data_IF_140889513175
#
_entry.id   IF_140889513175
#
_cell.length_a   1.000
_cell.length_b   1.000
_cell.length_c   1.000
_cell.angle_alpha   90.00
_cell.angle_beta   90.00
_cell.angle_gamma   90.00
#
_symmetry.space_group_name_H-M   'P 1'
#
loop_
_entity.id
_entity.type
_entity.pdbx_description
1 polymer ?
#
# COMPACT_ATOMS: atom_id res chain seq x y z
N UNK A 1 10.41 -14.14 9.12
CA UNK A 1 10.49 -12.85 8.97
C UNK A 1 12.03 -12.29 8.86
N UNK A 2 12.19 -11.56 8.16
CA UNK A 2 13.37 -10.89 7.75
C UNK A 2 13.83 -10.07 8.60
N UNK A 3 14.73 -10.16 9.58
CA UNK A 3 15.34 -9.10 10.53
C UNK A 3 16.36 -8.56 9.92
N UNK A 4 16.53 -7.07 10.81
CA UNK A 4 18.02 -6.32 9.99
C UNK A 4 18.73 -5.25 11.20
N UNK A 5 19.70 -5.82 12.05
CA UNK A 5 19.94 -5.03 12.50
C UNK A 5 21.15 -3.70 12.47
N UNK A 6 21.02 -2.35 13.00
CA UNK A 6 21.47 -1.44 12.48
C UNK A 6 21.93 -1.02 13.84
N UNK A 7 23.59 -0.78 13.85
CA UNK A 7 24.75 -0.40 14.86
C UNK A 7 25.10 0.95 14.45
N UNK A 8 25.18 1.82 15.15
CA UNK A 8 25.24 3.10 15.10
C UNK A 8 26.54 3.23 16.60
N UNK A 9 27.47 4.19 15.88
CA UNK A 9 28.64 5.09 17.45
C UNK A 9 29.11 5.79 16.41
N UNK A 10 28.69 6.94 17.78
CA UNK A 10 29.20 8.76 17.57
C UNK A 10 31.04 8.46 17.64
N UNK A 11 31.69 9.17 16.98
CA UNK A 11 32.98 9.48 17.21
C UNK A 11 33.66 10.64 17.63
N UNK A 12 33.79 11.05 18.69
CA UNK A 12 34.40 13.12 18.93
C UNK A 12 36.40 12.65 18.23
N UNK A 13 36.31 12.61 17.28
CA UNK A 13 37.85 13.19 16.83
C UNK A 13 38.70 13.73 17.86
N UNK A 14 38.17 14.81 18.60
CA UNK A 14 39.13 15.69 19.56
C UNK A 14 38.93 15.11 20.82
N UNK A 15 38.35 14.12 21.36
CA UNK A 15 39.04 13.39 22.48
C UNK A 15 39.07 11.89 22.28
N UNK A 16 39.58 11.30 20.98
CA UNK A 16 39.94 10.36 20.43
C UNK A 16 38.80 9.00 21.34
N UNK A 17 37.77 9.39 21.96
CA UNK A 17 36.76 9.00 22.32
C UNK A 17 35.39 8.31 21.22
N UNK A 18 35.26 6.87 21.60
CA UNK A 18 33.71 6.66 20.53
C UNK A 18 32.82 6.54 21.99
N UNK A 19 31.51 7.00 21.61
CA UNK A 19 30.25 6.35 22.16
C UNK A 19 30.21 4.99 22.38
N UNK A 20 29.01 4.42 23.71
CA UNK A 20 28.68 3.19 23.40
C UNK A 20 28.22 2.80 22.13
N UNK A 21 27.94 1.45 21.55
CA UNK A 21 27.22 1.01 20.29
C UNK A 21 25.83 1.30 20.72
N UNK A 22 24.83 1.87 20.28
CA UNK A 22 23.29 1.44 19.90
C UNK A 22 23.35 0.82 18.71
N UNK A 23 22.28 -0.56 19.55
CA UNK A 23 21.46 -1.53 18.40
C UNK A 23 20.20 -0.97 18.24
N UNK A 24 19.80 -1.10 17.05
CA UNK A 24 18.44 -1.16 16.75
C UNK A 24 17.84 -2.49 15.87
N UNK A 25 16.63 -3.44 16.31
CA UNK A 25 16.67 -4.58 15.27
C UNK A 25 15.20 -3.73 14.71
N UNK A 26 15.24 -4.29 13.81
CA UNK A 26 14.23 -3.96 12.42
C UNK A 26 13.25 -4.86 11.57
N UNK A 27 12.56 -5.16 11.91
CA UNK A 27 11.85 -6.73 11.44
C UNK A 27 10.89 -5.90 10.51
N UNK A 28 10.70 -6.67 9.24
CA UNK A 28 10.49 -6.54 8.23
C UNK A 28 8.65 -6.94 8.09
N UNK A 29 7.77 -5.92 8.40
CA UNK A 29 6.71 -6.35 8.19
C UNK A 29 6.31 -7.53 7.15
N UNK A 30 5.39 -8.42 7.74
CA UNK A 30 4.90 -9.63 6.95
C UNK A 30 3.51 -9.19 6.07
N UNK A 31 3.57 -9.36 4.86
CA UNK A 31 2.34 -9.03 4.23
C UNK A 31 1.37 -10.34 3.94
N UNK A 32 0.35 -10.03 4.19
CA UNK A 32 -0.58 -11.25 3.79
C UNK A 32 -1.89 -11.13 3.10
N UNK A 33 -2.74 -11.79 2.43
CA UNK A 33 -4.11 -11.98 1.98
C UNK A 33 -5.11 -11.72 3.17
N UNK A 34 -6.37 -11.59 2.61
CA UNK A 34 -7.37 -11.32 3.62
C UNK A 34 -7.79 -12.76 4.27
N UNK A 35 -8.07 -13.77 3.56
CA UNK A 35 -8.27 -15.35 4.24
C UNK A 35 -6.63 -15.53 5.24
N UNK A 36 -5.34 -15.52 4.49
CA UNK A 36 -4.39 -15.61 5.89
C UNK A 36 -4.20 -15.32 6.89
N UNK A 37 -4.60 -13.80 6.67
CA UNK A 37 -5.07 -13.09 7.64
C UNK A 37 -5.87 -13.79 9.13
N UNK A 38 -7.04 -13.88 8.10
CA UNK A 38 -7.97 -14.13 8.83
C UNK A 38 -8.19 -15.79 9.61
N UNK A 39 -7.48 -16.67 8.66
CA UNK A 39 -6.39 -17.77 9.87
C UNK A 39 -5.70 -17.75 10.62
N UNK A 40 -5.16 -16.86 11.04
CA UNK A 40 -4.27 -16.39 11.57
C UNK A 40 -5.00 -15.58 13.00
N UNK A 41 -6.23 -15.27 13.44
CA UNK A 41 -6.79 -14.99 14.13
C UNK A 41 -7.03 -15.70 15.04
N UNK A 42 -6.83 -15.31 16.26
CA UNK A 42 -7.08 -15.97 17.77
C UNK A 42 -7.66 -15.14 18.54
N UNK A 43 -8.05 -15.88 19.65
CA UNK A 43 -9.31 -14.72 20.61
C UNK A 43 -7.96 -13.79 20.98
N UNK A 44 -6.79 -14.07 21.48
CA UNK A 44 -5.60 -12.98 21.52
C UNK A 44 -5.50 -11.95 20.51
N UNK A 45 -5.39 -10.94 20.61
CA UNK A 45 -4.96 -10.37 19.26
C UNK A 45 -3.07 -10.49 19.39
N UNK A 46 -2.95 -10.67 17.70
CA UNK A 46 -1.46 -10.80 17.56
C UNK A 46 -0.61 -9.36 18.21
N UNK A 47 0.56 -9.57 19.00
CA UNK A 47 1.31 -8.13 19.20
C UNK A 47 2.09 -7.70 17.96
N UNK A 48 2.20 -8.88 16.96
CA UNK A 48 3.27 -7.73 15.83
C UNK A 48 1.84 -7.27 14.79
N UNK A 49 2.30 -6.38 13.80
CA UNK A 49 1.49 -6.15 12.97
C UNK A 49 2.02 -6.54 11.54
N UNK A 50 0.19 -6.66 10.98
CA UNK A 50 0.56 -7.27 9.15
C UNK A 50 0.38 -6.35 8.34
N UNK A 51 0.61 -6.40 7.03
CA UNK A 51 0.45 -5.70 5.91
C UNK A 51 -0.57 -6.50 5.73
N UNK A 52 -1.95 -5.96 5.41
CA UNK A 52 -3.09 -7.01 4.51
C UNK A 52 -3.38 -6.07 3.29
N UNK A 53 -3.45 -7.36 2.29
CA UNK A 53 -3.87 -6.31 1.05
C UNK A 53 -5.36 -7.04 0.42
N UNK A 54 -6.33 -6.56 0.10
CA UNK A 54 -7.05 -6.74 -0.50
C UNK A 54 -8.38 -5.71 -1.16
N UNK A 55 -9.63 -6.17 -1.29
CA UNK A 55 -11.04 -5.49 -1.64
C UNK A 55 -12.16 -5.27 -0.47
N UNK A 56 -11.88 -3.87 -0.35
CA UNK A 56 -13.53 -3.60 -0.05
C UNK A 56 -14.75 -4.28 -0.04
N UNK A 57 -15.11 -5.46 0.63
CA UNK A 57 -16.22 -6.02 0.07
C UNK A 57 -17.33 -5.93 0.33
N UNK A 58 -17.71 -4.75 1.64
CA UNK A 58 -18.73 -4.23 1.99
C UNK A 58 -19.01 -3.13 3.16
N UNK A 59 -19.24 -1.98 3.29
CA UNK A 59 -19.02 -1.21 3.77
C UNK A 59 -20.06 -1.42 5.49
N UNK A 60 -19.48 -1.54 6.32
CA UNK A 60 -20.56 -1.42 7.86
C UNK A 60 -20.04 -0.09 8.83
N UNK A 61 -19.30 0.69 8.19
CA UNK A 61 -19.54 2.02 9.03
C UNK A 61 -18.67 2.78 7.88
N UNK A 62 -19.25 3.58 7.57
CA UNK A 62 -18.22 4.83 6.44
C UNK A 62 -17.49 5.72 7.43
N UNK A 63 -16.70 6.66 6.82
CA UNK A 63 -16.20 7.65 7.81
C UNK A 63 -16.52 8.53 8.86
N UNK A 64 -16.38 7.82 10.02
CA UNK A 64 -17.38 8.48 11.06
C UNK A 64 -16.01 10.23 11.40
N UNK A 65 -16.27 11.37 11.38
CA UNK A 65 -16.06 12.55 11.48
C UNK A 65 -15.30 12.45 13.04
N UNK A 66 -16.48 12.21 13.81
CA UNK A 66 -16.58 12.13 15.41
C UNK A 66 -15.52 11.15 15.41
N UNK A 67 -15.48 10.15 15.48
CA UNK A 67 -13.81 8.87 15.83
C UNK A 67 -12.89 8.97 14.91
N UNK A 68 -12.91 9.44 13.52
CA UNK A 68 -11.69 9.75 12.69
C UNK A 68 -11.66 8.15 12.18
N UNK A 69 -12.73 7.28 11.99
CA UNK A 69 -12.46 5.82 11.54
C UNK A 69 -13.60 5.57 10.90
N UNK A 70 -13.38 4.37 10.08
CA UNK A 70 -14.07 3.48 8.98
C UNK A 70 -14.20 2.09 9.30
N UNK A 71 -15.13 1.23 9.32
CA UNK A 71 -15.43 -0.18 9.65
C UNK A 71 -16.02 -0.71 8.76
N UNK A 72 -15.13 -2.17 7.75
CA UNK A 72 -15.70 -2.53 6.57
C UNK A 72 -15.38 -3.88 6.56
N UNK A 73 -15.92 -4.90 5.71
CA UNK A 73 -15.18 -6.19 5.63
C UNK A 73 -14.08 -6.11 3.98
N UNK A 74 -13.13 -7.05 4.07
CA UNK A 74 -12.18 -7.36 3.10
C UNK A 74 -12.50 -8.70 2.11
N UNK A 75 -11.91 -8.82 1.26
CA UNK A 75 -11.86 -9.73 0.68
C UNK A 75 -10.66 -10.32 -0.41
N UNK A 76 -10.23 -10.85 -0.65
CA UNK A 76 -9.27 -11.19 -1.73
C UNK A 76 -9.12 -10.77 -3.49
N UNK A 77 -10.68 -11.07 -3.74
CA UNK A 77 -11.22 -10.71 -4.59
C UNK A 77 -12.20 -9.29 -4.27
N UNK A 78 -12.73 -8.84 -5.45
CA UNK A 78 -13.25 -7.61 -5.84
C UNK A 78 -14.80 -8.59 -5.61
N UNK A 79 -15.31 -9.43 -5.90
CA UNK A 79 -16.62 -9.89 -4.90
C UNK A 79 -16.60 -11.15 -4.08
N UNK A 80 -15.54 -10.86 -3.61
CA UNK A 80 -15.35 -12.44 -2.77
C UNK A 80 -15.92 -12.07 -1.21
N UNK A 81 -17.11 -11.75 -1.02
CA UNK A 81 -17.64 -11.58 0.48
C UNK A 81 -17.02 -11.02 2.06
N UNK A 82 -17.51 -11.34 2.47
CA UNK A 82 -17.02 -10.77 4.05
C UNK A 82 -16.00 -12.14 4.61
N UNK A 83 -14.53 -11.97 4.54
CA UNK A 83 -13.31 -12.97 4.81
C UNK A 83 -12.89 -12.01 6.23
N UNK A 84 -12.76 -11.16 6.32
CA UNK A 84 -11.57 -10.15 7.20
C UNK A 84 -12.46 -8.77 7.37
N UNK A 85 -13.01 -8.52 8.63
CA UNK A 85 -13.43 -7.45 9.30
C UNK A 85 -12.36 -6.06 9.34
N UNK A 86 -12.32 -5.24 8.63
CA UNK A 86 -11.70 -4.22 9.16
C UNK A 86 -12.33 -3.24 10.54
N UNK A 87 -12.04 -3.52 11.52
CA UNK A 87 -12.52 -2.51 12.85
C UNK A 87 -11.94 -1.66 13.27
N UNK A 88 -12.57 -0.37 12.84
CA UNK A 88 -12.58 0.99 13.30
C UNK A 88 -11.17 1.25 12.91
N UNK A 89 -10.29 1.27 11.60
CA UNK A 89 -9.53 2.35 11.05
C UNK A 89 -9.32 3.44 10.54
N UNK A 90 -8.16 3.64 10.38
CA UNK A 90 -8.13 5.19 10.49
C UNK A 90 -7.79 5.51 9.07
N UNK A 91 -8.11 6.00 8.49
CA UNK A 91 -7.22 6.94 7.21
C UNK A 91 -6.17 7.42 7.42
N UNK A 92 -5.23 6.72 6.40
CA UNK A 92 -3.94 7.65 6.27
C UNK A 92 -4.02 9.29 5.77
N UNK A 93 -5.13 9.37 4.53
CA UNK A 93 -5.17 10.67 4.02
C UNK A 93 -6.71 10.93 4.03
N UNK A 94 -7.02 12.54 3.12
CA UNK A 94 -8.46 12.55 3.38
C UNK A 94 -9.05 11.11 1.84
N UNK A 95 -8.58 10.97 0.93
CA UNK A 95 -8.71 9.64 -0.24
C UNK A 95 -9.87 8.89 1.10
N UNK A 96 -9.21 8.21 1.87
CA UNK A 96 -9.78 6.79 2.64
C UNK A 96 -11.03 7.13 3.63
N UNK A 97 -11.41 8.51 3.64
CA UNK A 97 -12.41 8.78 4.51
C UNK A 97 -13.59 8.18 3.05
N UNK A 98 -13.46 8.49 2.00
CA UNK A 98 -14.36 7.95 0.87
C UNK A 98 -14.52 6.49 0.69
N UNK A 99 -13.90 5.60 1.55
CA UNK A 99 -13.73 4.32 0.66
C UNK A 99 -14.89 3.63 0.13
N UNK A 100 -15.13 2.93 -1.06
CA UNK A 100 -15.99 2.17 -1.55
C UNK A 100 -16.09 0.71 -1.58
N UNK A 101 -16.95 0.18 -1.90
CA UNK A 101 -17.36 -1.30 -1.99
C UNK A 101 -16.47 -1.28 -3.47
N UNK A 102 -15.54 -2.57 -3.44
CA UNK A 102 -14.23 -2.65 -5.18
C UNK A 102 -13.04 -1.44 -4.71
N UNK A 103 -12.49 -1.04 -4.10
CA UNK A 103 -11.59 0.13 -3.55
C UNK A 103 -10.23 -1.04 -3.29
N UNK A 104 -9.56 -1.15 -3.87
CA UNK A 104 -8.17 -2.04 -3.63
C UNK A 104 -7.38 -1.26 -2.64
N UNK A 105 -6.98 -1.96 -1.06
CA UNK A 105 -6.77 -1.18 -0.15
C UNK A 105 -5.52 -1.62 0.39
N UNK A 106 -4.61 -1.05 1.44
CA UNK A 106 -3.78 -1.58 1.94
C UNK A 106 -4.28 -1.55 3.67
N UNK A 107 -4.20 -2.72 4.62
CA UNK A 107 -4.39 -2.60 5.83
C UNK A 107 -3.56 -2.66 6.70
N UNK A 108 -2.77 -1.75 7.92
CA UNK A 108 -2.04 -2.21 8.83
C UNK A 108 -2.42 -2.06 9.94
N UNK A 109 -2.27 -3.39 10.71
CA UNK A 109 -2.96 -3.43 12.02
C UNK A 109 -2.45 -5.09 13.06
N UNK A 110 -2.99 -5.30 14.05
CA UNK A 110 -2.63 -6.85 14.38
C UNK A 110 -4.44 -7.23 14.17
N UNK A 111 -4.35 -8.68 14.57
CA UNK A 111 -5.48 -9.62 14.24
C UNK A 111 -5.91 -9.83 15.62
N UNK A 112 -6.94 -10.56 15.23
CA UNK A 112 -8.22 -10.79 16.33
C UNK A 112 -9.04 -11.33 16.07
N UNK A 113 -9.65 -12.88 16.29
CA UNK A 113 -10.88 -13.56 16.58
C UNK A 113 -12.16 -12.69 17.33
N UNK A 114 -12.69 -12.01 16.93
CA UNK A 114 -13.43 -11.07 18.08
C UNK A 114 -15.16 -11.45 18.14
N UNK A 115 -15.26 -12.90 19.27
CA UNK A 115 -17.04 -13.21 19.41
C UNK A 115 -16.07 -14.02 17.84
N UNK A 116 -15.75 -14.70 17.26
CA UNK A 116 -15.89 -15.48 16.08
C UNK A 116 -15.88 -14.81 14.67
N UNK A 117 -15.75 -13.50 14.76
CA UNK A 117 -15.16 -13.20 13.72
C UNK A 117 -13.40 -12.66 13.16
N UNK A 118 -13.24 -12.89 12.45
CA UNK A 118 -11.82 -12.69 12.10
C UNK A 118 -11.40 -11.08 11.78
N UNK A 119 -10.83 -10.36 12.70
CA UNK A 119 -10.63 -8.67 12.49
C UNK A 119 -9.29 -8.37 12.26
N UNK A 120 -8.87 -7.44 11.65
CA UNK A 120 -8.20 -6.59 12.05
C UNK A 120 -8.36 -5.68 12.88
N UNK A 121 -7.62 -5.48 14.15
CA UNK A 121 -7.99 -4.95 15.51
C UNK A 121 -7.90 -3.28 15.35
N UNK A 122 -9.02 -2.72 15.97
CA UNK A 122 -8.83 -0.96 16.29
C UNK A 122 -7.45 -0.56 16.12
N UNK A 123 -7.25 0.72 15.49
CA UNK A 123 -6.22 1.48 15.51
C UNK A 123 -5.22 0.85 14.38
N UNK A 124 -5.79 0.10 13.71
CA UNK A 124 -5.53 -0.29 12.01
C UNK A 124 -5.16 1.30 11.44
N UNK A 125 -4.43 1.27 10.29
CA UNK A 125 -4.91 2.43 9.02
C UNK A 125 -5.01 1.34 8.11
N UNK A 126 -5.72 2.64 7.35
CA UNK A 126 -5.80 2.15 6.06
C UNK A 126 -5.44 3.01 4.72
N UNK A 127 -4.95 2.24 3.31
CA UNK A 127 -4.29 3.83 2.46
C UNK A 127 -5.44 2.50 1.34
N UNK A 128 -5.69 3.42 0.37
CA UNK A 128 -5.92 3.05 -0.56
C UNK A 128 -4.94 3.03 -2.10
N UNK A 129 -4.76 1.41 -2.54
CA UNK A 129 -3.79 1.39 -3.26
C UNK A 129 -4.21 0.90 -4.57
N UNK A 130 -3.37 1.01 -5.44
CA UNK A 130 -3.38 0.87 -7.02
C UNK A 130 -3.46 -1.44 -7.07
N UNK A 131 -3.95 -1.63 -7.84
CA UNK A 131 -4.55 -2.86 -7.89
C UNK A 131 -3.29 -3.89 -8.61
N UNK A 132 -2.70 -4.79 -7.74
CA UNK A 132 -1.56 -5.58 -8.51
C UNK A 132 -2.14 -6.02 -10.25
N UNK A 133 -0.95 -5.72 -11.07
CA UNK A 133 -1.30 -5.47 -12.38
C UNK A 133 -1.72 -4.61 -13.36
N UNK A 134 -2.49 -3.65 -12.58
CA UNK A 134 -2.92 -2.03 -12.75
C UNK A 134 -1.38 -1.15 -13.22
N UNK A 135 -0.51 -1.42 -13.94
CA UNK A 135 0.50 -0.49 -13.99
C UNK A 135 -0.71 1.29 -14.06
N UNK A 136 0.20 1.74 -13.45
CA UNK A 136 -0.34 3.37 -13.05
C UNK A 136 -0.02 4.11 -14.45
N UNK A 137 -0.39 3.84 -15.47
CA UNK A 137 -0.08 4.30 -16.87
C UNK A 137 -1.73 5.19 -16.94
N UNK A 138 -2.40 4.79 -15.99
CA UNK A 138 -4.06 5.49 -16.84
C UNK A 138 -4.40 6.66 -16.09
N UNK A 139 -3.27 7.56 -15.62
CA UNK A 139 -3.32 9.28 -15.65
C UNK A 139 -2.05 9.86 -16.54
N UNK A 140 -1.48 9.18 -17.67
CA UNK A 140 -1.26 9.50 -18.68
C UNK A 140 -2.43 10.16 -19.46
N UNK A 141 -3.03 11.63 -18.59
CA UNK A 141 -3.86 12.50 -20.03
C UNK A 141 -3.05 11.88 -21.42
N UNK A 142 -4.10 11.53 -22.34
CA UNK A 142 -4.11 10.97 -23.73
C UNK A 142 -3.45 12.71 -23.96
N UNK A 143 -1.86 12.98 -23.80
CA UNK A 143 -1.06 14.12 -24.57
C UNK A 143 -0.87 13.45 -25.89
N UNK A 144 -2.02 13.49 -26.93
CA UNK A 144 -1.61 13.05 -28.20
C UNK A 144 -0.18 12.29 -28.29
N UNK A 145 -0.11 11.03 -28.55
CA UNK A 145 0.77 10.06 -28.41
C UNK A 145 2.20 10.33 -29.14
N UNK A 146 3.10 10.73 -28.84
CA UNK A 146 4.48 10.48 -30.16
C UNK A 146 4.42 9.26 -30.74
N UNK A 147 3.91 9.13 -32.01
CA UNK A 147 4.08 7.91 -32.28
C UNK A 147 5.55 7.52 -33.08
N UNK A 148 6.06 6.78 -32.61
CA UNK A 148 7.78 6.27 -33.14
C UNK A 148 7.71 5.07 -34.01
N UNK A 149 8.49 5.06 -35.12
CA UNK A 149 8.33 4.20 -36.46
C UNK A 149 9.70 4.23 -37.24
N UNK A 150 10.09 3.48 -37.87
CA UNK A 150 11.50 3.78 -38.79
C UNK A 150 10.80 3.89 -39.76
N UNK A 151 11.45 4.45 -40.81
CA UNK A 151 11.42 5.02 -42.33
C UNK A 151 12.73 4.87 -42.58
N UNK A 152 12.97 4.36 -43.57
CA UNK A 152 14.09 4.45 -43.97
C UNK A 152 15.56 3.73 -43.69
N UNK A 153 15.04 3.28 -42.95
CA UNK A 153 16.08 2.72 -41.59
C UNK A 153 16.43 3.65 -40.63
N UNK A 154 15.69 4.94 -40.75
CA UNK A 154 15.59 6.26 -39.28
C UNK A 154 14.50 6.00 -38.78
N UNK A 155 15.18 6.44 -37.29
CA UNK A 155 13.61 6.55 -36.30
C UNK A 155 13.18 7.90 -36.61
N UNK A 156 12.04 7.71 -36.46
CA UNK A 156 11.16 8.57 -36.90
C UNK A 156 9.96 9.27 -35.70
N UNK A 157 10.15 10.26 -34.86
CA UNK A 157 8.73 10.24 -33.97
C UNK A 157 8.18 11.40 -33.91
N UNK A 158 6.67 11.20 -34.44
CA UNK A 158 5.70 11.90 -34.82
C UNK A 158 5.11 12.74 -33.38
N UNK A 159 5.00 13.84 -33.22
CA UNK A 159 4.38 14.02 -32.21
C UNK A 159 3.35 15.37 -32.50
N UNK A 160 2.53 15.99 -31.89
CA UNK A 160 1.28 17.06 -32.58
C UNK A 160 0.98 16.70 -34.17
N UNK A 161 1.40 15.81 -35.00
CA UNK A 161 1.34 16.04 -36.22
C UNK A 161 2.77 16.58 -36.67
N UNK A 162 3.91 16.99 -35.88
CA UNK A 162 4.99 17.56 -36.07
C UNK A 162 6.23 15.85 -36.28
N UNK A 163 7.02 15.89 -37.33
CA UNK A 163 7.70 14.83 -37.47
C UNK A 163 9.52 15.21 -36.91
N UNK A 164 10.02 14.24 -35.95
CA UNK A 164 11.17 14.75 -35.57
C UNK A 164 12.61 13.47 -35.74
N UNK A 165 13.53 13.79 -35.74
CA UNK A 165 14.39 12.78 -35.98
C UNK A 165 14.84 12.58 -34.51
N UNK A 166 15.81 11.54 -34.40
CA UNK A 166 16.48 11.17 -33.04
C UNK A 166 16.99 12.50 -32.38
N UNK A 167 17.84 13.52 -32.95
CA UNK A 167 18.55 14.97 -32.21
C UNK A 167 16.83 15.75 -31.88
N UNK A 168 15.50 15.34 -32.01
CA UNK A 168 14.79 15.99 -31.92
C UNK A 168 14.32 17.41 -33.00
N UNK A 169 15.28 17.51 -34.07
CA UNK A 169 15.26 18.60 -35.30
C UNK A 169 13.73 17.99 -35.62
N UNK A 170 13.18 19.21 -36.29
CA UNK A 170 12.25 18.85 -37.12
C UNK A 170 12.87 18.65 -38.53
N UNK A 171 11.31 17.92 -39.12
CA UNK A 171 12.09 16.64 -40.56
C UNK A 171 10.96 17.80 -41.60
#
# INVERSE_FOLDING_TARGET
TETTTVKAIAYDAAKAKASEVVSTTFSKMQTLTCAEAAALCTATATEEKYIIHGYVSEMIEVFNTQYGNTTFWMADTKNGGQVLQVYRAKPVSEVEKNLQVGDYVEVIGTLVLYKGTPEVNTGASVEKINEPGTSSVDNVVANKQAAKFIENGQLVIVKDGIRYNVLGQTR
#
